data_IF_008670149812
#
_entry.id   IF_008670149812
#
_cell.length_a   1.000
_cell.length_b   1.000
_cell.length_c   1.000
_cell.angle_alpha   90.00
_cell.angle_beta   90.00
_cell.angle_gamma   90.00
#
_symmetry.space_group_name_H-M   'P 1'
#
loop_
_entity.id
_entity.type
_entity.pdbx_description
1 polymer ?
#
# COMPACT_ATOMS: atom_id res chain seq x y z
N UNK A 1 -7.28 -13.81 -27.60
CA UNK A 1 -6.07 -13.34 -26.24
C UNK A 1 -6.68 -12.66 -25.85
N UNK A 2 -7.66 -12.67 -24.64
CA UNK A 2 -8.34 -11.35 -24.28
C UNK A 2 -7.85 -10.01 -23.80
N UNK A 3 -8.42 -9.15 -24.51
CA UNK A 3 -7.74 -7.61 -24.55
C UNK A 3 -7.59 -7.53 -22.75
N UNK A 4 -6.95 -7.84 -21.96
CA UNK A 4 -7.12 -7.36 -20.56
C UNK A 4 -6.97 -5.39 -20.88
N UNK A 5 -7.71 -5.26 -20.14
CA UNK A 5 -7.69 -3.41 -19.06
C UNK A 5 -6.61 -3.44 -18.38
N UNK A 6 -5.40 -3.38 -18.84
CA UNK A 6 -4.43 -3.09 -17.93
C UNK A 6 -3.97 -1.58 -17.20
N UNK A 7 -4.97 -0.71 -17.84
CA UNK A 7 -5.33 0.64 -17.63
C UNK A 7 -5.63 1.17 -16.67
N UNK A 8 -7.01 0.20 -17.10
CA UNK A 8 -8.30 0.31 -15.67
C UNK A 8 -7.73 0.10 -14.81
N UNK A 9 -7.06 -1.23 -14.68
CA UNK A 9 -6.26 -2.25 -13.60
C UNK A 9 -5.71 -1.19 -12.47
N UNK A 10 -4.57 -0.49 -13.44
CA UNK A 10 -3.29 0.53 -12.68
C UNK A 10 -3.93 1.72 -12.29
N UNK A 11 -5.06 2.54 -12.59
CA UNK A 11 -6.00 3.05 -12.36
C UNK A 11 -6.46 2.92 -11.16
N UNK A 12 -7.17 1.63 -10.97
CA UNK A 12 -7.69 1.30 -9.72
C UNK A 12 -6.57 0.94 -8.55
N UNK A 13 -5.74 0.27 -8.74
CA UNK A 13 -4.19 0.31 -8.02
C UNK A 13 -3.56 1.40 -7.35
N UNK A 14 -3.87 2.68 -8.41
CA UNK A 14 -3.85 4.26 -7.59
C UNK A 14 -4.01 4.67 -7.04
N UNK A 15 -5.39 4.03 -7.03
CA UNK A 15 -6.51 4.71 -6.22
C UNK A 15 -6.96 3.95 -4.79
N UNK A 16 -6.28 2.88 -4.63
CA UNK A 16 -6.99 1.77 -3.41
C UNK A 16 -5.99 2.04 -2.28
N UNK A 17 -6.44 1.94 -1.31
CA UNK A 17 -5.37 1.62 -0.48
C UNK A 17 -4.61 0.48 -0.81
N UNK A 18 -3.16 0.15 -0.55
CA UNK A 18 -2.60 -1.24 -1.03
C UNK A 18 -1.52 -1.90 -0.29
N UNK A 19 -1.73 -0.93 0.58
CA UNK A 19 -0.48 -1.38 2.20
C UNK A 19 -1.60 -0.77 3.03
N UNK A 20 -0.55 -1.58 4.18
CA UNK A 20 -1.22 -1.39 5.77
C UNK A 20 -0.60 -1.15 6.59
N UNK A 21 0.63 -0.20 6.58
CA UNK A 21 1.79 -0.03 7.11
C UNK A 21 1.10 0.71 8.11
N UNK A 22 0.19 1.56 8.63
CA UNK A 22 -0.52 1.97 10.02
C UNK A 22 -0.66 1.20 10.81
N UNK A 23 -1.51 0.02 10.41
CA UNK A 23 -2.11 -1.01 11.34
C UNK A 23 -0.69 -2.08 11.65
N UNK A 24 0.22 -2.29 10.94
CA UNK A 24 1.35 -2.54 11.39
C UNK A 24 2.17 -2.06 12.16
N UNK A 25 2.27 -1.05 12.16
CA UNK A 25 3.11 0.06 13.19
C UNK A 25 2.34 -0.06 14.63
N UNK A 26 1.28 0.22 14.89
CA UNK A 26 0.16 0.09 15.57
C UNK A 26 0.11 -1.11 16.12
N UNK A 27 0.50 -1.97 16.06
CA UNK A 27 0.21 -3.67 16.28
C UNK A 27 1.49 -3.67 17.10
N UNK A 28 2.41 -3.48 16.51
CA UNK A 28 3.82 -3.46 17.17
C UNK A 28 4.25 -2.23 17.92
N UNK A 29 2.90 -1.37 18.23
CA UNK A 29 2.94 -0.74 19.80
C UNK A 29 4.38 0.52 19.18
N UNK A 30 4.43 0.77 18.28
CA UNK A 30 5.59 2.03 17.98
C UNK A 30 5.06 3.14 17.63
N UNK A 31 5.66 4.17 17.72
CA UNK A 31 5.26 5.47 17.03
C UNK A 31 5.63 6.31 15.58
N UNK A 32 5.12 6.26 15.01
CA UNK A 32 5.19 6.90 13.39
C UNK A 32 6.81 8.02 13.31
N UNK A 33 6.59 8.50 14.19
CA UNK A 33 7.96 9.42 14.77
C UNK A 33 9.02 8.67 14.99
N UNK A 34 9.05 7.34 15.94
CA UNK A 34 9.61 6.98 15.81
C UNK A 34 10.50 6.00 14.48
N UNK A 35 9.25 5.44 13.92
CA UNK A 35 9.51 4.79 12.74
C UNK A 35 10.38 5.93 11.56
N UNK A 36 10.14 6.51 11.44
CA UNK A 36 10.46 7.88 10.49
C UNK A 36 11.66 8.49 10.73
N UNK A 37 12.00 8.18 12.29
CA UNK A 37 13.40 8.59 12.35
C UNK A 37 14.30 7.17 12.30
N UNK A 38 13.97 6.33 12.27
CA UNK A 38 15.19 5.08 11.83
C UNK A 38 14.74 4.96 10.05
N UNK A 39 14.55 5.26 10.24
CA UNK A 39 14.14 4.99 8.00
C UNK A 39 14.80 6.64 7.17
N UNK A 40 14.92 7.26 8.43
CA UNK A 40 15.91 8.35 8.06
C UNK A 40 14.74 9.20 6.86
N UNK A 41 13.30 9.19 7.26
CA UNK A 41 12.33 9.85 6.81
C UNK A 41 11.62 11.04 7.22
N UNK A 42 11.15 12.03 6.45
CA UNK A 42 10.28 12.54 7.58
C UNK A 42 8.88 12.27 8.28
N UNK A 43 8.36 12.91 9.02
CA UNK A 43 6.79 12.16 9.03
C UNK A 43 5.77 12.36 8.28
N UNK A 44 5.88 13.36 7.38
CA UNK A 44 4.83 13.64 6.67
C UNK A 44 4.92 12.40 5.84
N UNK A 45 6.49 12.14 5.03
CA UNK A 45 6.56 10.72 4.13
C UNK A 45 5.84 9.25 4.86
N UNK A 46 5.99 9.72 5.95
CA UNK A 46 5.75 7.78 6.72
C UNK A 46 3.86 8.39 6.89
N UNK A 47 3.31 9.64 7.29
CA UNK A 47 1.93 9.80 7.31
C UNK A 47 1.65 9.43 5.90
N UNK A 48 1.96 9.56 4.65
CA UNK A 48 1.35 9.66 3.16
C UNK A 48 1.16 8.44 3.22
N UNK A 49 2.49 7.34 3.30
CA UNK A 49 2.19 6.10 3.31
C UNK A 49 1.24 5.35 4.09
N UNK A 50 1.09 5.69 6.10
CA UNK A 50 0.16 5.27 6.20
C UNK A 50 -1.29 5.70 5.57
N UNK A 51 -1.12 6.61 5.20
CA UNK A 51 -2.42 7.02 4.97
C UNK A 51 -3.12 7.01 2.82
N UNK A 52 -2.31 5.75 2.92
CA UNK A 52 -1.76 5.27 1.41
C UNK A 52 -2.21 6.41 -0.16
N UNK A 53 -1.94 7.84 0.54
CA UNK A 53 -1.62 8.90 -0.48
C UNK A 53 -0.59 8.62 -0.93
N UNK A 54 0.80 8.13 -0.76
CA UNK A 54 2.02 7.45 -1.63
C UNK A 54 2.34 6.32 -1.23
N UNK A 55 3.30 5.77 -1.98
CA UNK A 55 3.69 4.30 -0.96
C UNK A 55 5.16 4.40 -1.40
N UNK A 56 5.30 3.51 -0.67
CA UNK A 56 6.85 3.51 -0.21
C UNK A 56 7.61 2.62 -1.80
N UNK A 57 8.80 3.18 -2.05
CA UNK A 57 9.30 2.43 -2.64
C UNK A 57 9.88 0.94 -1.79
N UNK A 58 9.94 -0.07 -2.84
CA UNK A 58 10.41 -1.30 -2.75
C UNK A 58 11.54 -1.57 -1.40
N UNK A 59 12.68 -0.56 -1.66
CA UNK A 59 13.35 -0.97 -0.89
C UNK A 59 13.44 -0.60 0.74
N UNK A 60 12.27 1.07 0.79
CA UNK A 60 11.82 1.13 1.90
C UNK A 60 10.64 0.53 2.42
N UNK A 61 9.92 -0.56 1.81
CA UNK A 61 9.37 -1.22 2.25
C UNK A 61 10.04 -2.57 3.14
N UNK A 62 10.73 -3.67 2.53
CA UNK A 62 11.87 -4.21 3.11
C UNK A 62 12.48 -3.80 4.52
N UNK A 63 12.97 -1.97 4.43
CA UNK A 63 13.85 -1.76 5.44
C UNK A 63 12.42 -1.63 6.72
N UNK A 64 11.18 -1.61 6.42
CA UNK A 64 10.11 -0.79 7.33
C UNK A 64 10.16 -2.59 7.98
N UNK A 65 9.71 -3.63 7.07
CA UNK A 65 9.33 -4.79 7.47
C UNK A 65 10.68 -5.05 8.69
N UNK A 66 12.14 -5.23 8.34
CA UNK A 66 12.85 -5.20 9.38
C UNK A 66 12.81 -4.37 10.63
N UNK A 67 12.34 -2.88 10.68
CA UNK A 67 12.17 -2.24 12.08
C UNK A 67 11.33 -2.87 12.55
N UNK A 68 10.28 -3.24 11.70
CA UNK A 68 8.48 -3.75 12.48
C UNK A 68 8.68 -4.95 12.84
N UNK A 69 9.68 -5.99 12.72
CA UNK A 69 9.80 -7.45 12.70
C UNK A 69 8.81 -7.97 12.31
N UNK A 70 8.57 -7.90 11.18
CA UNK A 70 7.73 -8.79 10.20
C UNK A 70 8.21 -9.08 9.01
N UNK A 71 7.40 -9.48 8.52
CA UNK A 71 7.67 -10.02 6.78
C UNK A 71 7.24 -8.89 5.68
N UNK A 72 7.43 -8.48 4.62
CA UNK A 72 7.50 -7.50 3.67
C UNK A 72 5.76 -7.54 3.31
N UNK A 73 5.94 -8.69 3.13
CA UNK A 73 3.97 -9.15 2.51
C UNK A 73 2.74 -8.83 3.69
N UNK A 74 2.85 -8.70 5.07
CA UNK A 74 2.48 -8.30 6.16
C UNK A 74 2.01 -7.15 5.54
N UNK A 75 2.70 -5.63 5.43
CA UNK A 75 2.57 -4.21 4.97
C UNK A 75 1.93 -4.24 3.77
N UNK A 76 1.43 -5.51 2.95
CA UNK A 76 0.55 -5.19 2.00
C UNK A 76 -1.16 -5.83 2.32
N UNK A 77 -1.76 -4.79 1.56
CA UNK A 77 -3.23 -5.56 1.52
C UNK A 77 -3.18 -7.31 0.44
N UNK A 78 -4.05 -7.94 1.37
CA UNK A 78 -4.26 -9.01 0.71
C UNK A 78 -4.83 -8.94 -0.24
N UNK A 79 -4.56 -8.72 -2.00
CA UNK A 79 -5.68 -9.05 -2.99
C UNK A 79 -5.34 -9.69 -4.08
N UNK A 80 -6.11 -10.36 -4.32
CA UNK A 80 -5.92 -11.28 -5.41
C UNK A 80 -5.99 -10.83 -6.36
N UNK A 81 -5.11 -10.90 -7.89
CA UNK A 81 -5.57 -10.19 -9.01
C UNK A 81 -6.93 -10.32 -9.65
N UNK A 82 -7.99 -11.45 -9.39
CA UNK A 82 -9.63 -11.69 -9.72
C UNK A 82 -10.26 -10.50 -8.94
N UNK A 83 -9.73 -9.90 -7.55
CA UNK A 83 -10.87 -8.91 -7.31
C UNK A 83 -10.14 -7.59 -7.57
N UNK A 84 -8.80 -7.75 -8.15
CA UNK A 84 -8.33 -6.43 -8.60
C UNK A 84 -9.06 -5.70 -10.07
N UNK A 85 -9.07 -7.30 -10.87
CA UNK A 85 -10.04 -7.38 -12.13
C UNK A 85 -11.44 -6.89 -12.41
N UNK A 86 -12.18 -7.50 -11.47
CA UNK A 86 -13.59 -7.03 -10.77
C UNK A 86 -13.87 -5.70 -10.14
N UNK A 87 -12.69 -4.97 -9.39
CA UNK A 87 -12.90 -3.52 -9.27
C UNK A 87 -12.89 -2.78 -10.29
N UNK A 88 -11.57 -3.04 -11.22
CA UNK A 88 -11.60 -2.22 -12.50
C UNK A 88 -12.95 -2.17 -13.43
N UNK A 89 -13.27 -3.32 -13.51
CA UNK A 89 -14.91 -3.85 -14.34
C UNK A 89 -15.77 -3.05 -13.87
N UNK A 90 -16.21 -2.80 -12.20
CA UNK A 90 -17.17 -1.88 -11.32
C UNK A 90 -16.85 -0.34 -11.69
N UNK A 91 -15.96 0.13 -12.09
CA UNK A 91 -15.64 1.35 -12.07
C UNK A 91 -15.89 1.63 -13.62
N UNK A 92 -16.01 1.04 -14.71
CA UNK A 92 -16.35 1.27 -16.24
C UNK A 92 -18.04 1.23 -16.08
N UNK A 93 -18.72 0.61 -15.11
CA UNK A 93 -20.01 0.48 -15.35
C UNK A 93 -20.77 1.39 -14.21
N UNK A 94 -20.22 2.21 -14.12
CA UNK A 94 -20.30 3.36 -12.96
C UNK A 94 -20.31 4.97 -13.00
N UNK A 95 -19.91 4.93 -14.57
CA UNK A 95 -19.91 6.14 -14.64
C UNK A 95 -21.27 6.82 -15.96
N UNK A 96 -22.23 6.10 -15.69
CA UNK A 96 -23.58 6.25 -16.55
C UNK A 96 -24.41 6.64 -15.66
#
# INVERSE_FOLDING_TARGET
MEDKDWNGIRLVLRTLPINRIKECIEAKGMSQAFVARQMNKTCNTLNGWCSNKCQPHLVDLYLLATILDCEVHDLLVPMQGRQIRNAARARQNGSA
#
